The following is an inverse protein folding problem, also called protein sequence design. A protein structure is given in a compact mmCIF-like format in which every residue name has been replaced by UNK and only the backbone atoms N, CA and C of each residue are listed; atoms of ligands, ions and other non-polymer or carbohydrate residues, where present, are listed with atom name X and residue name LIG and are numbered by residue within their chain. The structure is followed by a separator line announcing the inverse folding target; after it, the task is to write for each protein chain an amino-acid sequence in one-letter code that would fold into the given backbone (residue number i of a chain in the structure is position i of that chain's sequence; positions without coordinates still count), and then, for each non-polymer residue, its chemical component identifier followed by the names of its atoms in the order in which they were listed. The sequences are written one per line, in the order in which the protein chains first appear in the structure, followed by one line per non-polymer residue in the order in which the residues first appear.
data_IF_000163704258
#
_entry.id   IF_000163704258
#
_cell.length_a   1.000
_cell.length_b   1.000
_cell.length_c   1.000
_cell.angle_alpha   90.00
_cell.angle_beta   90.00
_cell.angle_gamma   90.00
#
_symmetry.space_group_name_H-M   'P 1'
#
loop_
_entity.id
_entity.type
_entity.pdbx_description
1 polymer ?
#
# COMPACT_ATOMS: atom_id res chain seq x y z
N UNK A 1 -33.87 13.77 -14.35
CA UNK A 1 -32.31 13.67 -14.69
C UNK A 1 -31.64 13.78 -13.79
N UNK A 2 -31.60 13.03 -12.89
CA UNK A 2 -30.46 13.14 -11.45
C UNK A 2 -29.06 12.81 -11.64
N UNK A 3 -28.08 13.25 -12.12
CA UNK A 3 -26.77 12.55 -11.85
C UNK A 3 -26.45 12.10 -10.79
N UNK A 4 -26.09 11.10 -10.67
CA UNK A 4 -25.39 10.41 -9.16
C UNK A 4 -24.28 10.31 -9.78
N UNK A 5 -23.31 11.49 -8.89
CA UNK A 5 -21.66 11.38 -8.90
C UNK A 5 -21.55 10.33 -8.08
N UNK A 6 -20.89 9.55 -8.53
CA UNK A 6 -20.05 8.40 -7.81
C UNK A 6 -18.47 9.03 -7.24
N UNK A 7 -19.20 9.03 -6.06
CA UNK A 7 -17.97 9.48 -4.66
C UNK A 7 -17.11 7.85 -4.96
N UNK A 8 -15.63 8.01 -5.30
CA UNK A 8 -14.75 7.51 -5.00
C UNK A 8 -14.22 8.16 -3.93
N UNK A 9 -14.25 7.33 -2.46
CA UNK A 9 -13.86 7.73 -1.40
C UNK A 9 -12.01 7.67 -1.80
N UNK A 10 -11.79 8.99 -2.03
CA UNK A 10 -10.36 9.45 -2.18
C UNK A 10 -9.98 9.13 -0.94
N UNK A 11 -8.09 8.88 -0.79
CA UNK A 11 -7.40 8.86 0.57
C UNK A 11 -8.04 9.34 1.42
N UNK A 12 -8.47 11.10 0.95
CA UNK A 12 -8.83 12.00 1.79
C UNK A 12 -9.81 11.51 2.92
N UNK A 13 -11.09 10.65 2.38
CA UNK A 13 -11.93 10.72 2.97
C UNK A 13 -11.92 9.76 4.09
N UNK A 14 -11.43 8.45 4.12
CA UNK A 14 -10.44 7.44 5.06
C UNK A 14 -9.77 8.08 6.14
N UNK A 15 -9.40 9.72 6.38
CA UNK A 15 -8.43 10.01 6.91
C UNK A 15 -8.90 11.18 7.72
N UNK A 16 -10.07 11.57 7.41
CA UNK A 16 -11.38 12.90 7.93
C UNK A 16 -11.84 12.53 9.70
N UNK A 17 -11.47 11.28 9.76
CA UNK A 17 -12.69 11.54 11.39
C UNK A 17 -11.24 11.28 12.29
N UNK A 18 -10.43 11.96 12.64
CA UNK A 18 -10.11 12.30 13.85
C UNK A 18 -9.29 13.76 13.73
N UNK A 19 -9.57 14.58 13.92
CA UNK A 19 -9.01 16.27 13.94
C UNK A 19 -8.52 16.22 15.46
N UNK A 20 -7.80 16.53 16.21
CA UNK A 20 -7.06 16.89 17.66
C UNK A 20 -6.04 17.90 17.34
N UNK A 21 -6.51 18.68 18.29
CA UNK A 21 -5.54 20.40 18.39
C UNK A 21 -4.65 19.77 19.19
N UNK A 22 -3.36 20.26 18.85
CA UNK A 22 -2.27 20.75 19.40
C UNK A 22 -2.18 21.76 20.66
N UNK A 23 -2.07 21.63 21.41
CA UNK A 23 -1.06 22.87 22.54
C UNK A 23 0.27 22.40 22.65
N UNK A 24 1.09 23.35 22.45
CA UNK A 24 2.59 23.47 22.72
C UNK A 24 2.65 24.45 24.00
N UNK A 25 3.70 23.65 24.87
CA UNK A 25 4.02 24.62 25.75
C UNK A 25 5.32 24.20 25.92
N UNK A 26 6.25 25.22 25.46
CA UNK A 26 7.84 25.25 25.46
C UNK A 26 8.83 24.75 26.37
N UNK A 27 9.63 24.16 26.93
CA UNK A 27 10.57 24.29 27.39
C UNK A 27 11.78 24.15 26.51
N UNK A 28 12.80 25.26 26.33
CA UNK A 28 14.01 25.08 25.24
C UNK A 28 14.89 24.07 26.24
N UNK A 29 15.51 23.06 24.97
CA UNK A 29 16.60 22.05 24.83
C UNK A 29 17.61 22.93 23.68
N UNK A 30 18.56 23.14 23.91
CA UNK A 30 19.27 23.25 22.63
C UNK A 30 20.25 21.54 21.96
N UNK A 31 19.08 21.17 21.34
CA UNK A 31 19.56 20.14 19.83
C UNK A 31 18.71 20.15 18.96
N UNK A 32 20.10 20.12 17.77
CA UNK A 32 19.06 20.14 16.59
C UNK A 32 18.59 18.58 16.02
N UNK A 33 18.91 17.66 16.94
CA UNK A 33 18.09 16.70 16.56
C UNK A 33 16.47 16.58 16.62
N UNK A 34 16.14 17.31 17.69
CA UNK A 34 14.72 17.57 18.01
C UNK A 34 14.11 18.01 16.37
N UNK A 35 14.27 19.37 15.96
CA UNK A 35 13.74 19.91 14.78
C UNK A 35 13.87 18.75 13.67
N UNK A 36 15.13 18.08 13.03
CA UNK A 36 14.99 17.36 12.29
C UNK A 36 14.03 16.29 12.32
N UNK A 37 13.53 15.25 13.23
CA UNK A 37 12.52 14.78 13.71
C UNK A 37 11.13 15.21 13.38
N UNK A 38 10.82 16.20 13.85
CA UNK A 38 9.25 17.52 13.28
C UNK A 38 9.55 17.40 11.53
N UNK A 39 10.53 17.70 11.24
CA UNK A 39 10.52 18.01 9.58
C UNK A 39 10.72 16.89 8.71
N UNK A 40 10.24 15.74 10.02
CA UNK A 40 10.30 14.27 8.93
C UNK A 40 9.21 14.22 8.49
N UNK A 41 7.98 15.10 9.28
CA UNK A 41 6.87 14.61 8.89
C UNK A 41 5.83 16.32 8.84
N UNK A 42 4.85 16.15 7.89
CA UNK A 42 3.95 17.02 6.89
C UNK A 42 2.49 16.66 7.63
N UNK A 43 2.13 18.22 8.00
CA UNK A 43 0.27 17.62 8.10
C UNK A 43 -0.72 18.50 6.81
N UNK A 44 -1.65 17.51 6.40
CA UNK A 44 -2.79 18.25 5.80
C UNK A 44 -2.60 17.24 4.43
N UNK A 45 -1.69 17.74 3.12
CA UNK A 45 -1.95 16.93 2.34
C UNK A 45 -0.73 16.21 1.97
N UNK A 46 -0.81 14.83 1.89
CA UNK A 46 -0.56 13.83 1.54
C UNK A 46 0.97 14.02 0.55
N UNK A 47 1.97 13.63 0.87
CA UNK A 47 3.36 13.79 -0.20
C UNK A 47 2.74 13.63 -1.41
N UNK A 48 3.07 13.68 -2.69
CA UNK A 48 3.47 12.80 -3.79
C UNK A 48 3.72 11.17 -3.96
N UNK A 49 2.84 10.81 -4.67
CA UNK A 49 3.16 9.31 -4.75
C UNK A 49 4.24 9.13 -5.89
N UNK A 50 5.63 9.11 -5.15
CA UNK A 50 6.34 8.94 -6.01
C UNK A 50 7.62 8.10 -5.06
N UNK A 51 8.55 7.08 -6.12
CA UNK A 51 9.36 5.64 -5.62
C UNK A 51 10.39 6.40 -4.18
N UNK A 52 11.05 7.57 -4.07
CA UNK A 52 11.71 8.18 -3.32
C UNK A 52 11.23 8.54 -1.70
N UNK A 53 9.70 8.62 -1.97
CA UNK A 53 9.45 9.11 -0.83
C UNK A 53 8.85 8.17 0.20
N UNK A 54 9.21 8.05 1.64
CA UNK A 54 8.92 6.91 2.46
C UNK A 54 7.46 7.19 2.30
N UNK A 55 6.42 8.07 2.65
CA UNK A 55 4.80 7.84 2.25
C UNK A 55 4.38 7.31 1.37
N UNK A 56 4.98 6.79 0.47
CA UNK A 56 4.53 6.06 -0.58
C UNK A 56 4.43 4.77 -0.11
N UNK A 57 5.66 4.14 0.64
CA UNK A 57 5.26 2.85 1.12
C UNK A 57 4.82 2.40 2.24
N UNK A 58 5.12 3.57 4.02
CA UNK A 58 4.66 2.80 4.89
C UNK A 58 3.84 4.21 5.24
N UNK A 59 2.53 4.17 5.73
CA UNK A 59 1.48 4.95 6.62
C UNK A 59 1.39 4.05 7.96
N UNK A 60 1.45 5.19 9.08
CA UNK A 60 0.67 4.93 10.17
C UNK A 60 -0.28 5.31 10.86
N UNK A 61 -1.16 5.21 10.73
CA UNK A 61 -2.73 5.50 11.65
C UNK A 61 -2.77 5.97 12.80
N UNK A 62 -3.42 6.90 12.99
CA UNK A 62 -3.64 7.48 14.28
C UNK A 62 -3.92 6.40 15.35
N UNK A 63 -4.62 5.50 15.04
CA UNK A 63 -5.29 4.54 15.58
C UNK A 63 -3.98 3.43 15.95
N UNK A 64 -2.66 3.75 15.53
CA UNK A 64 -1.28 2.95 15.77
C UNK A 64 -1.48 1.73 14.69
N UNK A 65 -2.54 1.60 13.39
CA UNK A 65 -2.37 0.50 12.56
C UNK A 65 -1.22 0.98 11.54
N UNK A 66 -0.92 0.31 11.15
CA UNK A 66 0.31 0.64 9.53
C UNK A 66 -0.67 0.13 8.54
N UNK A 67 -0.73 1.02 7.27
CA UNK A 67 -0.85 0.78 6.13
C UNK A 67 0.49 0.94 4.93
N UNK A 68 0.47 -0.29 4.45
CA UNK A 68 1.76 -0.93 3.77
C UNK A 68 1.45 -0.92 2.34
N UNK A 69 2.20 0.14 1.52
CA UNK A 69 1.56 0.15 -0.08
C UNK A 69 2.81 -0.56 -0.89
N UNK A 70 2.14 -2.00 -1.49
CA UNK A 70 2.95 -2.69 -2.10
C UNK A 70 2.56 -2.47 -3.77
N UNK A 71 3.31 -2.19 -4.40
CA UNK A 71 3.56 -1.99 -6.07
C UNK A 71 3.31 -3.07 -6.82
N UNK A 72 3.26 -4.24 -6.37
CA UNK A 72 2.99 -5.65 -6.80
C UNK A 72 1.91 -6.37 -6.53
N UNK A 73 1.40 -7.50 -7.00
CA UNK A 73 0.32 -7.97 -6.91
C UNK A 73 0.39 -9.53 -6.22
N UNK A 74 -0.71 -9.59 -5.72
CA UNK A 74 -1.03 -11.36 -5.42
C UNK A 74 -1.60 -11.85 -5.99
N UNK A 75 -1.13 -12.68 -7.18
CA UNK A 75 -1.67 -13.60 -8.34
C UNK A 75 -2.00 -14.86 -7.75
N UNK A 76 -2.15 -15.24 -6.06
CA UNK A 76 -2.75 -16.49 -5.22
C UNK A 76 -1.81 -17.07 -4.42
N UNK A 77 -0.43 -16.20 -4.73
CA UNK A 77 0.47 -16.59 -4.48
C UNK A 77 1.09 -16.06 -2.06
N UNK A 78 0.05 -15.69 -2.14
CA UNK A 78 -0.28 -15.06 -0.35
C UNK A 78 0.74 -14.10 -0.42
N UNK A 79 1.07 -13.23 -0.99
CA UNK A 79 2.52 -12.44 -1.19
C UNK A 79 2.22 -11.19 0.18
N UNK A 80 0.41 -10.96 0.45
CA UNK A 80 0.12 -9.94 1.58
C UNK A 80 0.41 -10.42 2.69
N UNK A 81 0.54 -11.63 3.09
CA UNK A 81 1.31 -12.13 4.50
C UNK A 81 2.48 -12.01 4.61
N UNK A 82 3.38 -12.49 3.96
CA UNK A 82 4.79 -11.98 3.79
C UNK A 82 5.17 -10.63 3.96
N UNK A 83 4.33 -9.66 3.27
CA UNK A 83 4.17 -8.33 3.34
C UNK A 83 4.21 -8.13 4.50
N UNK A 84 2.89 -7.99 5.59
CA UNK A 84 2.45 -8.14 6.37
C UNK A 84 3.29 -7.99 7.57
N UNK A 85 4.28 -9.07 7.66
CA UNK A 85 5.20 -10.23 8.63
C UNK A 85 6.41 -9.08 8.40
N UNK A 86 6.77 -8.87 7.43
CA UNK A 86 8.30 -8.19 6.85
C UNK A 86 7.81 -6.48 7.78
N UNK A 87 6.77 -5.76 7.40
CA UNK A 87 6.51 -4.66 7.63
C UNK A 87 6.24 -4.66 8.94
N UNK A 88 5.54 -5.64 9.95
CA UNK A 88 5.29 -5.57 11.01
C UNK A 88 6.72 -6.21 11.98
N UNK A 89 7.34 -6.77 11.29
CA UNK A 89 8.67 -7.32 12.15
C UNK A 89 9.51 -5.87 12.32
N UNK A 90 9.81 -5.10 11.51
CA UNK A 90 10.89 -4.36 11.20
C UNK A 90 10.06 -2.83 11.91
N UNK A 91 8.64 -2.88 11.99
CA UNK A 91 8.29 -1.77 13.19
C UNK A 91 7.78 -2.15 14.81
N UNK A 92 7.97 -3.58 14.79
CA UNK A 92 7.74 -3.88 16.15
C UNK A 92 6.04 -3.60 16.50
N UNK A 93 5.44 -3.51 15.36
CA UNK A 93 3.76 -4.03 15.57
C UNK A 93 3.54 -5.26 15.77
N UNK A 94 2.21 -5.69 15.89
CA UNK A 94 1.32 -6.95 16.12
C UNK A 94 1.25 -7.21 14.67
N UNK A 95 1.73 -8.10 13.87
CA UNK A 95 1.30 -8.57 12.64
C UNK A 95 -0.54 -8.04 12.06
N UNK A 96 -1.63 -8.14 12.78
CA UNK A 96 -2.86 -7.93 12.95
C UNK A 96 -3.07 -6.28 12.66
N UNK A 97 -2.21 -5.68 12.92
CA UNK A 97 -1.88 -4.24 13.12
C UNK A 97 -1.56 -3.36 11.13
N UNK A 98 -0.99 -4.44 10.56
CA UNK A 98 -0.68 -4.17 9.35
C UNK A 98 -1.45 -4.61 8.46
N UNK A 99 -2.09 -3.42 7.56
CA UNK A 99 -2.78 -3.56 6.57
C UNK A 99 -2.58 -3.39 5.21
N UNK A 100 -2.24 -4.43 4.36
CA UNK A 100 -1.68 -4.31 3.00
C UNK A 100 -2.28 -3.68 1.64
N UNK A 101 -1.85 -2.87 1.26
CA UNK A 101 -2.86 -1.99 -0.11
C UNK A 101 -1.69 -2.24 -1.22
N UNK A 102 -2.13 -3.22 -1.92
CA UNK A 102 -1.59 -3.97 -3.25
C UNK A 102 -2.75 -3.91 -4.74
N UNK A 103 -2.23 -3.64 -5.86
CA UNK A 103 -3.33 -3.82 -6.98
C UNK A 103 -4.18 -2.64 -7.11
N UNK A 104 -3.36 -0.90 -6.51
CA UNK A 104 -4.13 -0.11 -6.91
C UNK A 104 -2.77 0.93 -7.26
N UNK A 105 -3.29 1.03 -8.45
CA UNK A 105 -1.57 2.48 -8.83
C UNK A 105 -2.03 3.86 -8.50
N UNK A 106 -3.40 4.06 -7.85
CA UNK A 106 -3.56 5.16 -7.08
C UNK A 106 -2.90 5.40 -6.05
N UNK A 107 -2.67 4.19 -5.14
CA UNK A 107 -2.03 4.15 -4.05
C UNK A 107 -0.63 3.68 -3.85
N UNK A 108 -0.56 2.86 -4.69
CA UNK A 108 1.28 2.53 -5.00
C UNK A 108 2.05 2.54 -5.88
N UNK A 109 2.68 2.87 -5.66
CA UNK A 109 4.12 3.40 -6.72
C UNK A 109 4.79 2.00 -7.71
N UNK A 110 5.11 2.04 -8.63
CA UNK A 110 5.38 0.89 -9.46
C UNK A 110 6.66 0.15 -8.76
N UNK A 111 6.31 -0.60 -8.77
CA UNK A 111 7.62 -2.10 -8.01
C UNK A 111 8.31 -3.13 -9.30
N UNK A 112 7.41 -2.77 -10.30
CA UNK A 112 7.99 -3.93 -11.39
C UNK A 112 6.87 -4.72 -11.31
N UNK A 113 7.14 -5.74 -12.09
CA UNK A 113 6.30 -6.96 -12.33
C UNK A 113 6.42 -7.98 -11.46
N UNK A 114 5.27 -8.72 -10.66
CA UNK A 114 5.33 -9.90 -9.94
C UNK A 114 5.33 -11.07 -10.85
N UNK A 115 6.23 -11.57 -11.64
CA UNK A 115 7.24 -12.29 -12.38
C UNK A 115 8.48 -13.03 -11.72
N UNK A 116 9.19 -14.48 -11.84
CA UNK A 116 9.97 -15.02 -11.39
C UNK A 116 10.22 -14.54 -10.04
N UNK A 117 9.31 -14.95 -8.91
CA UNK A 117 9.10 -15.07 -7.45
C UNK A 117 9.98 -13.10 -6.75
N UNK A 118 10.18 -12.68 -7.73
CA UNK A 118 10.34 -11.02 -7.22
C UNK A 118 9.29 -10.16 -6.18
N UNK A 119 8.14 -10.99 -5.88
CA UNK A 119 7.31 -10.08 -4.94
C UNK A 119 8.23 -9.66 -3.35
N UNK A 120 8.53 -10.62 -2.85
CA UNK A 120 9.48 -10.45 -1.31
C UNK A 120 10.86 -10.33 -1.86
N UNK A 121 11.82 -10.96 -2.83
CA UNK A 121 12.84 -10.93 -3.03
C UNK A 121 12.94 -9.49 -3.25
N UNK A 122 12.67 -8.59 -4.29
CA UNK A 122 12.85 -7.05 -5.09
C UNK A 122 11.82 -5.87 -4.13
N UNK A 123 10.43 -6.51 -4.11
CA UNK A 123 9.52 -5.77 -3.59
C UNK A 123 9.97 -5.55 -1.96
N UNK A 124 9.73 -6.72 -1.22
CA UNK A 124 9.44 -6.58 0.02
C UNK A 124 10.98 -6.06 0.88
N UNK A 125 11.95 -6.24 0.18
CA UNK A 125 13.40 -5.28 0.41
C UNK A 125 13.08 -4.27 0.27
N UNK A 126 11.92 -3.48 -0.15
CA UNK A 126 12.23 -1.93 -0.31
C UNK A 126 11.09 -1.66 1.04
N UNK A 127 9.98 -2.07 0.89
CA UNK A 127 9.15 -2.07 2.11
C UNK A 127 9.63 -2.13 3.33
N UNK A 128 10.82 -3.27 3.42
CA UNK A 128 11.44 -3.82 4.73
C UNK A 128 12.05 -2.24 5.19
N UNK A 129 12.97 -1.74 3.90
CA UNK A 129 13.66 -0.65 4.38
C UNK A 129 13.15 0.93 5.06
N UNK A 130 11.99 0.87 3.88
CA UNK A 130 11.14 1.76 4.46
C UNK A 130 10.43 1.44 5.55
N UNK A 131 10.55 0.54 6.50
CA UNK A 131 9.60 0.62 7.19
C UNK A 131 10.58 0.31 8.29
N UNK A 132 11.40 -0.26 8.40
CA UNK A 132 13.03 0.38 9.32
C UNK A 132 13.34 1.92 9.11
N UNK A 133 12.90 2.72 8.11
CA UNK A 133 13.37 4.48 8.43
C UNK A 133 12.20 4.85 9.08
N UNK A 134 10.97 4.26 8.82
CA UNK A 134 9.75 4.70 9.55
C UNK A 134 9.81 4.72 11.06
N UNK A 135 10.47 3.20 11.17
CA UNK A 135 10.51 3.08 12.44
C UNK A 135 11.56 3.70 13.14
N UNK A 136 13.03 4.15 12.72
CA UNK A 136 13.97 5.48 13.23
C UNK A 136 13.41 6.41 13.62
N UNK A 137 12.74 7.04 12.40
CA UNK A 137 11.74 8.31 12.75
C UNK A 137 11.15 8.57 13.95
N UNK A 138 9.91 7.13 14.32
CA UNK A 138 9.33 7.25 14.93
C UNK A 138 9.90 7.10 16.89
N UNK A 139 11.40 6.47 16.14
CA UNK A 139 11.88 6.33 17.80
C UNK A 139 12.24 8.07 18.02
N UNK A 140 12.64 8.15 16.83
CA UNK A 140 13.54 10.02 17.30
C UNK A 140 12.18 10.98 18.09
N UNK A 141 11.01 11.21 17.06
CA UNK A 141 9.86 11.69 17.90
C UNK A 141 9.76 11.27 19.04
N UNK A 142 9.82 9.72 19.46
CA UNK A 142 9.50 9.22 21.06
C UNK A 142 10.61 9.89 22.00
N UNK A 143 11.84 9.94 21.32
CA UNK A 143 12.94 10.68 22.28
C UNK A 143 12.90 11.83 22.46
N UNK A 144 12.54 12.83 21.40
CA UNK A 144 11.88 14.26 21.77
C UNK A 144 11.27 14.61 23.07
N UNK A 145 9.89 13.83 22.55
CA UNK A 145 8.61 13.63 23.38
C UNK A 145 8.80 13.02 25.31
N UNK A 146 9.37 11.98 24.95
CA UNK A 146 9.73 11.77 26.30
C UNK A 146 11.08 12.08 26.90
N UNK A 147 11.79 12.68 26.43
CA UNK A 147 12.64 13.96 26.79
C UNK A 147 14.03 12.57 26.94
N UNK A 148 14.06 11.74 26.72
CA UNK A 148 15.50 10.73 26.65
C UNK A 148 15.73 10.45 25.53
N UNK A 149 17.57 10.43 25.26
CA UNK A 149 17.99 9.28 24.08
C UNK A 149 17.48 8.00 23.65
N UNK A 150 17.47 8.24 21.76
CA UNK A 150 17.13 7.10 21.33
C UNK A 150 17.22 5.84 22.13
N UNK A 151 17.94 5.36 22.04
CA UNK A 151 19.06 4.47 22.15
C UNK A 151 18.71 3.47 23.75
N UNK A 152 18.05 4.99 24.53
CA UNK A 152 17.13 4.07 25.82
C UNK A 152 15.39 4.02 25.43
N UNK A 153 15.38 3.93 24.25
CA UNK A 153 13.82 3.43 24.30
C UNK A 153 14.01 2.12 23.40
N UNK A 154 12.94 1.09 23.95
CA UNK A 154 12.56 0.41 23.12
C UNK A 154 10.93 0.46 22.82
N UNK A 155 10.44 -0.91 21.87
CA UNK A 155 9.22 -0.82 21.04
C UNK A 155 8.37 -2.15 21.50
N UNK A 156 7.81 -2.21 21.37
CA UNK A 156 7.19 -3.02 21.49
C UNK A 156 5.26 -2.96 21.09
N UNK A 157 5.14 -3.42 20.40
CA UNK A 157 3.25 -3.40 19.70
C UNK A 157 3.49 -2.34 19.80
N UNK A 158 3.86 -1.56 18.52
CA UNK A 158 3.91 0.10 18.12
C UNK A 158 3.67 0.96 19.59
N UNK A 159 4.42 0.47 20.51
CA UNK A 159 4.42 1.73 21.93
C UNK A 159 5.54 1.86 22.28
N UNK A 160 6.50 2.87 22.02
CA UNK A 160 7.47 3.05 22.49
C UNK A 160 8.20 3.33 24.28
N UNK A 161 8.68 2.54 24.37
CA UNK A 161 8.75 2.57 26.31
C UNK A 161 10.22 3.12 26.56
N UNK A 162 10.67 3.65 27.80
CA UNK A 162 11.74 4.10 28.63
C UNK A 162 12.20 2.92 29.09
N UNK A 163 13.67 2.87 29.14
CA UNK A 163 14.32 1.81 30.21
C UNK A 163 14.01 2.32 31.53
N UNK A 164 13.61 3.74 31.91
CA UNK A 164 13.92 4.04 33.27
C UNK A 164 12.99 3.50 34.29
N UNK A 165 13.36 3.50 35.46
CA UNK A 165 12.75 3.09 36.35
C UNK A 165 11.31 3.67 37.05
N UNK A 166 10.90 5.33 36.03
CA UNK A 166 9.39 5.49 35.92
C UNK A 166 9.13 5.38 34.67
N UNK A 167 9.00 4.29 33.77
CA UNK A 167 8.45 3.88 32.34
C UNK A 167 7.35 4.84 32.12
N UNK A 168 8.17 5.64 31.16
CA UNK A 168 7.33 6.41 30.30
C UNK A 168 7.36 5.93 28.88
N UNK A 169 5.84 5.78 28.29
CA UNK A 169 6.05 5.08 26.79
C UNK A 169 4.77 6.37 26.26
N UNK A 170 4.49 6.16 25.09
CA UNK A 170 4.03 6.39 23.81
C UNK A 170 3.78 5.80 22.45
N UNK A 171 2.77 5.73 21.86
CA UNK A 171 2.34 5.27 20.75
C UNK A 171 2.79 5.62 19.79
N UNK A 172 3.03 4.66 18.53
CA UNK A 172 3.05 5.56 17.03
C UNK A 172 2.16 6.33 16.78
N UNK A 173 0.59 5.93 16.86
CA UNK A 173 -0.37 6.71 16.44
C UNK A 173 -0.45 7.78 17.38
N UNK A 174 -0.33 8.14 18.27
CA UNK A 174 -0.39 9.55 18.76
C UNK A 174 1.38 10.33 18.74
N UNK A 175 2.39 9.50 18.54
CA UNK A 175 3.69 10.18 17.78
C UNK A 175 3.36 11.42 15.90
N UNK A 176 2.60 10.24 15.40
CA UNK A 176 2.53 10.16 13.87
C UNK A 176 1.17 11.86 14.17
N UNK A 177 0.18 11.53 15.19
CA UNK A 177 -0.92 12.08 15.37
C UNK A 177 -1.60 12.75 13.49
N UNK A 178 -2.11 11.99 12.96
CA UNK A 178 -2.06 12.26 11.44
C UNK A 178 -1.26 12.78 10.42
N UNK A 179 -0.51 12.66 10.62
CA UNK A 179 0.55 13.50 10.04
C UNK A 179 1.37 12.58 8.91
N UNK A 180 1.87 12.66 8.03
CA UNK A 180 2.27 12.03 7.18
C UNK A 180 4.52 11.84 6.98
N UNK A 181 4.60 11.04 7.10
CA UNK A 181 6.37 11.07 6.81
C UNK A 181 6.78 11.93 5.26
N UNK A 182 7.71 13.06 5.68
CA UNK A 182 8.25 13.90 4.82
C UNK A 182 9.84 13.25 4.38
N UNK A 183 10.00 12.61 4.12
CA UNK A 183 10.90 11.81 4.54
C UNK A 183 11.61 11.13 2.75
N UNK A 184 12.83 11.73 1.99
CA UNK A 184 12.93 11.36 0.51
C UNK A 184 14.06 9.67 1.21
N UNK A 185 13.90 8.75 0.20
CA UNK A 185 14.65 7.92 0.13
C UNK A 185 15.63 8.20 -0.60
N UNK A 186 16.38 7.46 -1.02
CA UNK A 186 18.14 7.21 -2.08
C UNK A 186 17.34 6.24 -2.96
N UNK A 187 16.84 6.63 -4.08
CA UNK A 187 16.36 5.85 -5.09
C UNK A 187 17.36 6.40 -6.64
N UNK A 188 17.28 5.01 -6.86
CA UNK A 188 18.77 4.72 -8.20
C UNK A 188 17.62 5.19 -9.46
N UNK A 189 16.40 5.88 -9.51
CA UNK A 189 15.99 5.92 -10.61
C UNK A 189 15.34 4.71 -11.84
N UNK A 190 15.55 3.49 -10.87
CA UNK A 190 14.95 2.88 -11.64
C UNK A 190 13.77 1.73 -11.14
N UNK A 191 12.73 1.24 -12.30
CA UNK A 191 11.64 0.44 -11.75
C UNK A 191 11.85 -0.96 -12.14
N UNK A 192 11.96 -1.76 -10.58
CA UNK A 192 11.84 -3.10 -11.33
C UNK A 192 12.88 -3.92 -10.34
N UNK A 193 14.29 -4.90 -10.74
CA UNK A 193 14.97 -5.27 -9.64
C UNK A 193 16.23 -4.56 -10.63
N UNK A 194 17.28 -4.15 -9.83
CA UNK A 194 17.04 -4.63 -8.23
C UNK A 194 16.49 -2.65 -7.40
N UNK A 195 15.25 -2.68 -7.26
CA UNK A 195 15.38 -1.11 -6.37
C UNK A 195 15.72 -1.40 -5.04
N UNK A 196 16.43 -0.96 -4.68
CA UNK A 196 16.98 -0.69 -3.61
C UNK A 196 16.93 0.90 -2.79
N UNK A 197 16.26 1.38 -2.01
CA UNK A 197 16.44 2.51 -1.52
C UNK A 197 16.86 2.65 -0.81
N UNK A 198 18.02 2.51 0.01
CA UNK A 198 18.45 2.46 1.32
C UNK A 198 17.87 4.18 2.09
N UNK A 199 17.40 3.59 3.14
CA UNK A 199 17.31 5.13 4.32
C UNK A 199 18.52 4.91 4.99
N UNK A 200 18.50 6.00 6.20
CA UNK A 200 19.69 5.92 7.04
C UNK A 200 19.50 4.95 8.13
N UNK A 201 18.50 4.07 8.35
CA UNK A 201 18.35 2.96 8.89
C UNK A 201 18.49 1.58 8.07
N UNK A 202 19.37 1.19 9.41
CA UNK A 202 19.56 -0.39 9.07
C UNK A 202 18.38 -1.59 9.32
N UNK A 203 17.35 -2.19 8.07
CA UNK A 203 17.34 -3.20 8.40
C UNK A 203 17.08 -4.32 9.68
N UNK A 204 16.65 -4.55 10.26
CA UNK A 204 16.64 -5.81 11.52
C UNK A 204 17.33 -6.79 11.19
N UNK A 205 18.24 -7.79 11.78
CA UNK A 205 19.06 -8.64 11.50
C UNK A 205 17.87 -9.78 11.44
N UNK A 206 17.96 -10.75 10.72
CA UNK A 206 17.23 -11.81 10.34
C UNK A 206 17.39 -12.82 11.86
N UNK A 207 18.45 -12.69 12.32
CA UNK A 207 18.63 -13.35 13.51
C UNK A 207 17.55 -13.11 15.51
N UNK A 208 17.36 -11.79 14.84
CA UNK A 208 16.13 -10.63 15.99
C UNK A 208 15.03 -11.34 15.15
N UNK A 209 14.56 -11.88 14.24
CA UNK A 209 12.98 -11.57 13.52
C UNK A 209 12.46 -12.97 14.36
N UNK A 210 11.31 -12.08 14.67
CA UNK A 210 10.22 -12.59 15.85
C UNK A 210 8.97 -13.32 15.64
N UNK A 211 8.54 -12.62 14.70
CA UNK A 211 7.13 -12.35 13.51
C UNK A 211 7.27 -13.27 11.17
N UNK A 212 8.37 -12.75 11.07
CA UNK A 212 9.05 -13.25 9.68
C UNK A 212 9.53 -14.72 10.35
N UNK A 213 8.92 -15.79 9.38
CA UNK A 213 9.26 -16.88 9.70
C UNK A 213 8.79 -18.05 10.42
N UNK A 214 7.27 -17.52 11.34
CA UNK A 214 6.23 -17.20 11.79
C UNK A 214 5.13 -18.08 10.78
N UNK A 215 4.32 -19.53 10.69
CA UNK A 215 3.54 -19.86 10.47
C UNK A 215 2.50 -19.20 10.94
N UNK A 216 1.88 -18.30 9.60
CA UNK A 216 0.61 -16.95 9.85
C UNK A 216 -0.31 -17.90 8.89
N UNK A 217 -1.55 -18.36 10.02
CA UNK A 217 -2.56 -18.49 8.53
C UNK A 217 -2.95 -17.14 7.53
N UNK A 218 -2.84 -18.00 5.93
CA UNK A 218 -3.93 -17.09 5.45
C UNK A 218 -5.36 -17.11 5.28
N UNK A 219 -5.74 -15.80 5.93
CA UNK A 219 -7.11 -15.93 5.80
C UNK A 219 -7.83 -15.24 4.61
N UNK A 220 -7.31 -15.80 3.04
CA UNK A 220 -7.87 -15.46 2.18
C UNK A 220 -8.23 -16.71 1.36
N UNK A 221 -7.42 -17.76 2.01
CA UNK A 221 -7.45 -19.20 1.66
C UNK A 221 -9.05 -19.48 1.62
N UNK A 222 -10.03 -19.32 2.81
CA UNK A 222 -11.22 -20.61 2.99
C UNK A 222 -12.14 -19.64 2.11
N UNK A 223 -12.01 -18.07 1.77
CA UNK A 223 -13.01 -17.61 0.86
C UNK A 223 -12.89 -18.06 -0.38
N UNK A 224 -11.79 -18.15 -0.87
CA UNK A 224 -11.89 -18.86 -2.26
C UNK A 224 -12.05 -20.02 -2.36
N UNK A 225 -11.56 -21.20 -1.51
CA UNK A 225 -12.10 -22.35 -1.88
C UNK A 225 -13.55 -23.00 -1.45
N UNK A 226 -14.51 -21.82 -0.73
CA UNK A 226 -15.68 -21.67 -0.45
C UNK A 226 -16.53 -21.07 -1.47
N UNK A 227 -15.93 -20.90 -2.21
CA UNK A 227 -16.45 -19.59 -3.21
C UNK A 227 -17.07 -18.33 -3.04
N UNK A 228 -16.77 -17.91 -2.20
CA UNK A 228 -16.77 -16.49 -1.08
C UNK A 228 -16.44 -15.34 -1.64
N UNK A 229 -15.04 -15.74 -2.06
CA UNK A 229 -14.40 -14.70 -2.96
C UNK A 229 -14.84 -14.22 -4.05
N UNK A 230 -14.80 -12.66 -4.08
CA UNK A 230 -14.88 -12.46 -5.96
C UNK A 230 -13.63 -12.08 -6.67
N UNK A 231 -13.43 -12.55 -7.86
CA UNK A 231 -12.65 -12.99 -8.79
C UNK A 231 -13.10 -11.55 -9.59
N UNK A 232 -12.01 -10.49 -10.31
CA UNK A 232 -11.98 -9.88 -11.44
C UNK A 232 -13.05 -10.36 -11.94
N UNK A 233 -13.39 -11.36 -12.68
CA UNK A 233 -14.23 -12.44 -13.11
C UNK A 233 -15.72 -12.29 -12.92
N UNK A 234 -15.53 -12.50 -11.28
CA UNK A 234 -17.43 -12.02 -10.63
C UNK A 234 -17.80 -10.73 -10.72
N UNK A 235 -17.05 -9.91 -10.99
CA UNK A 235 -17.20 -8.18 -10.64
C UNK A 235 -18.56 -7.85 -11.55
N UNK A 236 -19.84 -7.74 -10.88
CA UNK A 236 -20.87 -7.29 -12.32
C UNK A 236 -21.19 -5.82 -11.42
N UNK A 237 -21.30 -4.71 -12.73
CA UNK A 237 -21.61 -3.62 -12.52
C UNK A 237 -22.57 -2.88 -13.42
N UNK A 238 -23.61 -1.99 -12.90
CA UNK A 238 -24.87 -1.51 -13.60
C UNK A 238 -24.18 -1.69 -14.92
N UNK A 239 -25.07 -2.02 -16.08
CA UNK A 239 -24.97 -1.25 -17.47
C UNK A 239 -23.73 -2.21 -18.00
N UNK A 240 -22.93 -2.99 -17.04
CA UNK A 240 -21.43 -4.10 -17.79
C UNK A 240 -22.11 -5.09 -19.02
N UNK A 241 -21.38 -4.98 -19.86
CA UNK A 241 -21.75 -5.90 -21.22
C UNK A 241 -20.58 -6.44 -20.95
N UNK A 242 -21.45 -7.74 -21.92
CA UNK A 242 -19.96 -8.77 -22.06
C UNK A 242 -19.26 -8.17 -23.61
N UNK A 243 -18.17 -8.57 -24.15
CA UNK A 243 -17.36 -8.52 -25.06
C UNK A 243 -16.81 -9.21 -25.55
N UNK A 244 -16.86 -9.67 -26.75
CA UNK A 244 -15.66 -10.75 -27.29
C UNK A 244 -15.32 -10.03 -28.46
N UNK A 245 -13.52 -10.05 -28.61
CA UNK A 245 -12.68 -9.75 -29.79
C UNK A 245 -13.37 -10.84 -30.88
N UNK A 246 -13.41 -10.26 -32.01
CA UNK A 246 -13.01 -11.21 -33.16
C UNK A 246 -11.61 -10.90 -33.72
N UNK A 247 -10.77 -12.35 -33.91
CA UNK A 247 -9.28 -12.16 -34.19
C UNK A 247 -9.40 -12.61 -35.50
N UNK A 248 -8.48 -11.58 -36.53
CA UNK A 248 -7.69 -12.57 -37.80
C UNK A 248 -7.21 -13.77 -37.46
N UNK A 249 -7.76 -14.96 -38.69
CA UNK A 249 -6.75 -15.83 -38.57
C UNK A 249 -5.38 -15.84 -38.75
N UNK A 250 -4.82 -14.83 -39.51
CA UNK A 250 -3.40 -14.37 -39.79
C UNK A 250 -3.01 -12.93 -39.04
N UNK A 251 -1.97 -13.16 -38.28
CA UNK A 251 -1.53 -12.25 -37.71
C UNK A 251 -1.19 -10.76 -38.37
N UNK A 252 -1.54 -9.65 -38.10
CA UNK A 252 -1.02 -8.30 -38.97
C UNK A 252 -2.39 -8.22 -39.66
N UNK A 253 -3.60 -9.04 -39.81
CA UNK A 253 -4.22 -8.65 -40.39
C UNK A 253 -5.50 -7.54 -39.97
N UNK A 254 -6.14 -6.77 -40.76
CA UNK A 254 -6.95 -5.93 -40.78
C UNK A 254 -8.65 -5.88 -40.93
N UNK A 255 -9.27 -5.40 -40.21
CA UNK A 255 -10.49 -5.91 -40.86
C UNK A 255 -10.86 -4.65 -42.02
N UNK A 256 -11.64 -5.19 -43.09
CA UNK A 256 -11.78 -4.45 -44.52
C UNK A 256 -13.27 -4.24 -44.21
N UNK A 257 -14.14 -4.85 -43.64
CA UNK A 257 -15.36 -4.44 -43.89
C UNK A 257 -15.91 -5.62 -42.69
N UNK A 258 -17.11 -5.23 -41.85
CA UNK A 258 -17.97 -6.11 -41.42
C UNK A 258 -19.56 -5.97 -41.70
N UNK A 259 -20.21 -7.80 -41.65
CA UNK A 259 -21.57 -7.97 -42.57
C UNK A 259 -21.82 -8.22 -40.49
N UNK A 260 -22.92 -7.29 -40.21
CA UNK A 260 -24.03 -7.38 -38.91
C UNK A 260 -24.49 -8.29 -39.25
N UNK A 261 -25.28 -8.84 -40.11
CA UNK A 261 -26.76 -9.64 -40.54
C UNK A 261 -26.71 -10.92 -39.35
N UNK A 262 -25.44 -11.53 -38.96
CA UNK A 262 -25.43 -12.47 -38.20
C UNK A 262 -25.34 -11.97 -36.57
N UNK A 263 -25.56 -10.79 -35.99
CA UNK A 263 -26.14 -10.42 -35.03
C UNK A 263 -27.47 -9.72 -34.84
N UNK A 264 -28.23 -9.30 -35.97
CA UNK A 264 -29.35 -9.10 -36.08
C UNK A 264 -30.06 -9.40 -35.21
N UNK A 265 -30.90 -10.46 -34.95
CA UNK A 265 -31.28 -11.50 -33.86
C UNK A 265 -30.96 -11.01 -32.74
N UNK A 266 -30.13 -10.54 -32.14
CA UNK A 266 -29.53 -10.94 -30.73
C UNK A 266 -29.78 -9.23 -29.98
N UNK A 267 -30.67 -9.95 -29.12
CA UNK A 267 -31.19 -8.39 -28.10
C UNK A 267 -29.61 -7.57 -27.46
N UNK A 268 -29.58 -6.34 -27.98
CA UNK A 268 -28.87 -5.50 -27.47
C UNK A 268 -27.44 -5.86 -28.29
N UNK A 269 -26.78 -6.98 -29.14
CA UNK A 269 -25.74 -6.87 -29.64
C UNK A 269 -25.02 -5.70 -30.60
N UNK A 270 -24.49 -4.84 -30.31
CA UNK A 270 -23.55 -4.15 -30.87
C UNK A 270 -22.44 -5.09 -31.41
N UNK A 271 -22.11 -3.84 -32.63
CA UNK A 271 -20.48 -4.43 -33.46
C UNK A 271 -19.40 -2.90 -32.59
N UNK A 272 -18.06 -3.39 -32.22
CA UNK A 272 -17.41 -2.28 -31.65
C UNK A 272 -16.08 -2.33 -32.79
N UNK A 273 -16.10 -1.36 -33.29
CA UNK A 273 -15.16 -1.37 -34.40
C UNK A 273 -13.90 0.15 -34.22
N UNK A 274 -13.20 -0.08 -33.82
CA UNK A 274 -12.07 1.12 -33.27
C UNK A 274 -10.69 0.77 -34.00
N UNK A 275 -9.99 1.77 -34.60
CA UNK A 275 -8.57 1.49 -35.43
C UNK A 275 -8.33 -0.10 -35.38
N UNK A 276 -9.35 -0.73 -36.13
CA UNK A 276 -8.31 -2.32 -36.27
C UNK A 276 -9.10 -3.12 -35.13
N UNK A 277 -9.10 -2.71 -34.13
CA UNK A 277 -9.93 -3.37 -32.85
C UNK A 277 -11.38 -4.17 -33.54
N UNK A 278 -12.03 -5.17 -33.39
CA UNK A 278 -13.48 -5.49 -34.00
C UNK A 278 -13.61 -6.48 -32.74
N UNK A 279 -14.61 -5.99 -32.82
CA UNK A 279 -15.63 -7.18 -31.35
C UNK A 279 -17.03 -7.06 -31.56
N UNK A 280 -17.48 -7.91 -30.67
CA UNK A 280 -19.66 -7.82 -30.52
C UNK A 280 -19.04 -7.77 -29.45
N UNK A 281 -20.51 -7.02 -28.84
CA UNK A 281 -20.58 -6.66 -27.13
C UNK A 281 -22.30 -6.68 -27.58
N UNK A 282 -22.41 -7.28 -25.96
CA UNK A 282 -24.14 -7.56 -25.49
C UNK A 282 -24.49 -7.28 -23.88
N UNK A 283 -25.68 -7.02 -23.91
CA UNK A 283 -25.54 -7.00 -22.59
C UNK A 283 -25.96 -8.24 -21.58
N UNK A 284 -25.98 -9.47 -22.17
CA UNK A 284 -26.74 -10.59 -21.73
C UNK A 284 -25.59 -11.60 -22.50
N UNK A 285 -25.21 -12.82 -22.19
CA UNK A 285 -24.33 -13.54 -22.81
C UNK A 285 -25.39 -15.03 -22.40
N UNK A 286 -26.39 -15.40 -23.57
CA UNK A 286 -27.00 -16.99 -23.54
C UNK A 286 -25.66 -17.79 -23.86
N UNK A 287 -25.41 -18.87 -23.42
CA UNK A 287 -24.37 -19.48 -22.94
C UNK A 287 -25.18 -20.88 -23.88
#
# INVERSE_FOLDING_TARGET
MNQITKLRPSRRALLKTGGALVVSIGAAVPFDFARAAEDSLVAGIQPPLTPDRLSSYIAVNADGTVSAFFGKIDMGQGIAVAIAQMVAEELDVPFKAVKVVMGDTATSVNQGGASGATGVQNGGKQLRVAAAEARRILIDLAAEKLGVPAERLSVNGGIVHTDTEMAKSVSYGELIGGRYFNVTLAWNGKIGNPLYAPGKAQPKNPKDYKIVGQPIKREDVAPRVFAQFNFCTDVKVLGMVHGRMIRPTIAGAMPVSVDESSIKGIPGARVVWNQGFLGVVAAVVEI
#
